data_IF_709422952029
#
_entry.id   IF_709422952029
#
_cell.length_a   1.000
_cell.length_b   1.000
_cell.length_c   1.000
_cell.angle_alpha   90.00
_cell.angle_beta   90.00
_cell.angle_gamma   90.00
#
_symmetry.space_group_name_H-M   'P 1'
#
loop_
_entity.id
_entity.type
_entity.pdbx_description
1 polymer ?
#
# COMPACT_ATOMS: atom_id res chain seq x y z
N UNK A 1 29.70 4.80 68.28
CA UNK A 1 29.96 5.76 67.37
C UNK A 1 31.56 4.69 66.35
N UNK A 2 31.01 4.14 65.80
CA UNK A 2 31.62 3.20 65.10
C UNK A 2 31.74 3.76 63.11
N UNK A 3 32.97 3.62 62.90
CA UNK A 3 32.57 4.32 61.56
C UNK A 3 33.53 3.04 60.76
N UNK A 4 33.11 3.06 59.42
CA UNK A 4 33.99 2.24 58.32
C UNK A 4 33.92 1.01 58.32
N UNK A 5 34.01 0.59 57.03
CA UNK A 5 34.19 0.92 55.73
C UNK A 5 33.55 -0.26 54.59
N UNK A 6 33.03 0.19 53.84
CA UNK A 6 33.11 -0.46 52.27
C UNK A 6 32.32 -1.82 51.76
N UNK A 7 31.66 -1.72 50.96
CA UNK A 7 31.81 -2.99 49.61
C UNK A 7 30.99 -1.60 48.99
N UNK A 8 31.70 -1.17 47.55
CA UNK A 8 31.24 -0.68 46.12
C UNK A 8 30.87 -2.73 45.63
N UNK A 9 29.82 -2.63 45.13
CA UNK A 9 29.54 -3.36 44.03
C UNK A 9 29.31 -2.11 42.89
N UNK A 10 30.06 -1.94 42.05
CA UNK A 10 29.74 -1.63 40.50
C UNK A 10 28.69 -2.34 39.67
N UNK A 11 27.78 -1.45 39.97
CA UNK A 11 26.28 -1.60 39.00
C UNK A 11 26.83 -1.39 37.44
N UNK A 12 27.74 -2.06 36.88
CA UNK A 12 27.85 -2.02 35.52
C UNK A 12 26.63 -2.13 34.75
N UNK A 13 26.31 -1.19 33.89
CA UNK A 13 25.24 -0.88 33.47
C UNK A 13 25.40 -1.78 32.48
N UNK A 14 24.89 -2.71 32.42
CA UNK A 14 24.56 -3.18 30.78
C UNK A 14 22.99 -3.15 30.39
N UNK A 15 23.25 -2.09 29.89
CA UNK A 15 22.03 -1.25 28.83
C UNK A 15 22.77 -1.70 27.74
N UNK A 16 21.86 -3.02 27.30
CA UNK A 16 21.25 -3.32 26.17
C UNK A 16 20.21 -2.02 25.68
N UNK A 17 21.37 -1.17 25.02
CA UNK A 17 20.67 0.13 24.43
C UNK A 17 19.94 -0.68 23.31
N UNK A 18 18.99 -1.26 22.68
CA UNK A 18 18.31 -1.60 21.77
C UNK A 18 17.98 -0.24 20.79
N UNK A 19 19.20 -0.31 19.99
CA UNK A 19 19.03 0.68 18.41
C UNK A 19 17.31 0.19 18.03
N UNK A 20 17.07 1.56 17.81
CA UNK A 20 15.55 1.89 17.49
C UNK A 20 15.72 0.98 15.76
N UNK A 21 14.74 -0.02 15.76
CA UNK A 21 15.01 -0.71 14.80
C UNK A 21 14.20 0.56 13.74
N UNK A 22 14.83 1.05 13.04
CA UNK A 22 14.07 1.84 11.82
C UNK A 22 12.89 0.94 10.63
N UNK A 23 12.11 1.07 10.73
CA UNK A 23 10.85 0.57 10.13
C UNK A 23 10.71 0.80 8.88
N UNK A 24 11.20 1.91 8.71
CA UNK A 24 11.03 3.03 7.40
C UNK A 24 10.54 2.73 5.97
N UNK A 25 10.13 2.59 5.40
CA UNK A 25 10.61 2.61 3.87
C UNK A 25 10.45 2.94 3.15
N UNK A 26 10.89 3.06 1.58
CA UNK A 26 10.18 3.84 0.41
C UNK A 26 8.84 3.69 -0.34
N UNK A 27 7.68 4.07 -0.55
CA UNK A 27 7.08 3.68 -1.72
C UNK A 27 7.40 3.51 -2.51
N UNK A 28 7.16 1.96 -2.84
CA UNK A 28 7.56 0.98 -4.06
C UNK A 28 6.49 0.94 -5.09
N UNK A 29 5.43 0.54 -4.22
CA UNK A 29 4.00 0.23 -4.75
C UNK A 29 2.67 0.68 -4.15
N UNK A 30 1.96 0.74 -4.67
CA UNK A 30 0.29 1.26 -4.32
C UNK A 30 -0.57 0.50 -4.63
N UNK A 31 -1.26 0.23 -3.17
CA UNK A 31 -2.56 -0.53 -3.15
C UNK A 31 -3.94 0.47 -3.46
N UNK A 32 -4.68 0.24 -3.97
CA UNK A 32 -5.72 1.04 -4.83
C UNK A 32 -7.13 0.12 -4.44
N UNK A 33 -7.69 0.60 -3.54
CA UNK A 33 -9.28 -0.07 -3.09
C UNK A 33 -9.98 0.74 -3.57
N UNK A 34 -10.67 0.07 -4.70
CA UNK A 34 -12.14 0.78 -5.91
C UNK A 34 -13.14 0.53 -5.03
N UNK A 35 -14.16 1.68 -4.68
CA UNK A 35 -15.33 1.53 -4.57
C UNK A 35 -16.23 1.80 -5.45
N UNK A 36 -17.54 1.56 -5.96
CA UNK A 36 -18.62 2.29 -6.71
C UNK A 36 -19.05 3.14 -5.88
N UNK A 37 -18.96 4.64 -6.81
CA UNK A 37 -19.82 5.51 -6.40
C UNK A 37 -21.64 5.45 -6.38
N UNK A 38 -22.43 6.25 -6.00
CA UNK A 38 -23.81 5.99 -6.33
C UNK A 38 -24.33 5.72 -7.85
N UNK A 39 -23.31 6.31 -8.91
CA UNK A 39 -23.84 6.37 -10.42
C UNK A 39 -23.01 4.88 -10.95
N UNK A 40 -21.97 4.28 -10.44
CA UNK A 40 -21.48 2.95 -10.13
C UNK A 40 -22.15 1.80 -9.96
N UNK A 41 -22.99 2.50 -9.11
CA UNK A 41 -24.20 1.03 -8.43
C UNK A 41 -24.93 0.54 -9.17
N UNK A 42 -25.63 1.27 -10.24
CA UNK A 42 -26.84 1.37 -11.36
C UNK A 42 -26.20 0.48 -12.35
N UNK A 43 -26.87 -1.09 -12.48
CA UNK A 43 -26.43 -1.97 -13.24
C UNK A 43 -26.35 -1.45 -14.49
N UNK A 44 -27.19 -0.73 -15.66
CA UNK A 44 -27.53 -0.37 -16.73
C UNK A 44 -26.78 0.56 -17.28
N UNK A 45 -26.43 1.24 -16.12
CA UNK A 45 -25.52 2.90 -16.95
C UNK A 45 -24.42 2.34 -16.45
N UNK A 46 -23.77 0.96 -15.71
CA UNK A 46 -22.70 0.72 -15.76
C UNK A 46 -22.25 -0.32 -17.13
N UNK A 47 -22.89 -1.02 -17.41
CA UNK A 47 -22.50 -1.97 -18.59
C UNK A 47 -22.15 -1.78 -19.91
N UNK A 48 -22.29 -0.25 -20.30
CA UNK A 48 -22.24 -0.10 -21.76
C UNK A 48 -20.68 0.17 -21.45
N UNK A 49 -20.22 1.27 -20.35
CA UNK A 49 -18.46 1.38 -19.67
C UNK A 49 -17.97 0.38 -19.54
N UNK A 50 -18.34 -0.64 -18.76
CA UNK A 50 -17.80 -2.16 -18.58
C UNK A 50 -16.71 -2.57 -19.85
N UNK A 51 -17.46 -2.66 -20.77
CA UNK A 51 -16.65 -2.74 -22.55
C UNK A 51 -15.60 -2.15 -22.66
N UNK A 52 -15.40 -0.97 -22.42
CA UNK A 52 -14.45 0.19 -22.72
C UNK A 52 -13.49 0.00 -21.35
N UNK A 53 -13.54 -0.62 -20.19
CA UNK A 53 -13.00 -0.50 -18.77
C UNK A 53 -12.32 -1.67 -18.69
N UNK A 54 -12.38 -2.76 -19.27
CA UNK A 54 -11.98 -4.04 -19.28
C UNK A 54 -10.87 -3.87 -20.08
N UNK A 55 -10.73 -3.36 -21.39
CA UNK A 55 -8.89 -3.48 -22.11
C UNK A 55 -8.34 -2.31 -21.71
N UNK A 56 -8.84 -1.19 -21.19
CA UNK A 56 -8.03 -0.25 -20.66
C UNK A 56 -7.44 -0.69 -19.50
N UNK A 57 -7.87 -1.40 -18.27
CA UNK A 57 -7.35 -2.10 -17.54
C UNK A 57 -6.18 -2.91 -18.12
N UNK A 58 -6.59 -3.92 -18.60
CA UNK A 58 -5.63 -5.01 -19.66
C UNK A 58 -4.52 -3.91 -20.03
N UNK A 59 -4.48 -2.98 -20.68
CA UNK A 59 -3.59 -2.08 -21.06
C UNK A 59 -2.24 -2.17 -19.69
N UNK A 60 -3.12 -1.32 -18.49
CA UNK A 60 -2.33 -0.57 -17.98
C UNK A 60 -1.42 -2.30 -17.15
N UNK A 61 -2.10 -3.02 -17.17
CA UNK A 61 -1.58 -4.07 -16.98
C UNK A 61 -0.36 -4.78 -17.47
N UNK A 62 -0.36 -4.91 -18.90
CA UNK A 62 0.65 -5.23 -20.06
C UNK A 62 1.95 -3.82 -20.39
N UNK A 63 1.27 -2.85 -19.89
CA UNK A 63 2.04 -1.55 -19.77
C UNK A 63 3.42 -1.67 -18.25
N UNK A 64 2.85 -2.98 -17.33
CA UNK A 64 3.37 -2.99 -16.12
C UNK A 64 3.05 -2.15 -14.83
N UNK A 65 1.96 -1.15 -15.55
CA UNK A 65 1.66 0.09 -14.15
C UNK A 65 0.83 -0.90 -13.09
N UNK A 66 -0.23 -2.00 -13.60
CA UNK A 66 -0.70 -2.63 -12.48
C UNK A 66 0.45 -3.50 -12.35
N UNK A 67 0.73 -4.69 -11.51
CA UNK A 67 1.08 -5.62 -11.48
C UNK A 67 -0.01 -6.62 -11.02
N UNK A 68 -0.76 -6.54 -9.98
CA UNK A 68 -2.06 -7.57 -9.43
C UNK A 68 -3.01 -6.81 -9.66
N UNK A 69 -4.42 -7.45 -9.49
CA UNK A 69 -5.49 -7.05 -9.69
C UNK A 69 -6.68 -8.12 -9.16
N UNK A 70 -7.72 -7.88 -8.23
CA UNK A 70 -8.31 -8.31 -8.09
C UNK A 70 -9.88 -7.86 -7.64
N UNK A 71 -11.11 -9.01 -7.97
CA UNK A 71 -12.48 -8.54 -7.24
C UNK A 71 -12.40 -8.44 -6.28
N UNK A 72 -13.43 -7.97 -5.12
CA UNK A 72 -13.72 -8.16 -3.71
C UNK A 72 -14.57 -9.02 -4.03
N UNK A 73 -14.71 -10.05 -2.86
CA UNK A 73 -15.86 -11.13 -2.64
C UNK A 73 -17.29 -10.69 -2.88
N UNK A 74 -17.53 -9.15 -2.05
CA UNK A 74 -18.35 -8.29 -2.31
C UNK A 74 -19.41 -7.59 -3.46
N UNK A 75 -18.42 -8.24 -4.22
CA UNK A 75 -18.40 -7.11 -5.26
C UNK A 75 -18.46 -5.62 -5.65
N UNK A 76 -18.00 -4.81 -4.27
CA UNK A 76 -18.20 -3.56 -4.13
C UNK A 76 -16.94 -2.75 -4.74
N UNK A 77 -16.11 -3.45 -5.96
CA UNK A 77 -15.20 -2.89 -6.64
C UNK A 77 -14.08 -3.69 -6.71
N UNK A 78 -13.01 -3.15 -7.61
CA UNK A 78 -11.54 -4.04 -7.73
C UNK A 78 -10.45 -3.53 -6.71
N UNK A 79 -9.49 -4.04 -6.56
CA UNK A 79 -8.29 -3.52 -6.27
C UNK A 79 -6.82 -3.90 -6.78
N UNK A 80 -6.09 -3.13 -6.88
CA UNK A 80 -5.27 -3.43 -7.60
C UNK A 80 -3.89 -2.91 -6.94
N UNK A 81 -2.75 -3.51 -7.13
CA UNK A 81 -1.32 -3.64 -6.31
C UNK A 81 -0.45 -2.65 -7.75
N UNK A 82 -0.49 -1.18 -7.80
CA UNK A 82 0.57 -0.58 -8.70
C UNK A 82 1.88 0.01 -9.17
N UNK A 83 2.65 -0.52 -9.74
CA UNK A 83 3.77 -0.21 -10.00
C UNK A 83 3.88 2.01 -9.92
N UNK A 84 3.41 2.02 -8.81
CA UNK A 84 3.70 3.80 -8.65
C UNK A 84 4.42 3.82 -7.69
N UNK A 85 5.05 5.10 -7.85
CA UNK A 85 5.65 5.48 -6.73
C UNK A 85 4.73 6.77 -5.74
N UNK A 86 4.11 7.48 -5.93
CA UNK A 86 2.73 8.27 -5.47
C UNK A 86 1.47 7.72 -5.33
N UNK A 87 0.62 8.10 -4.34
CA UNK A 87 -0.88 8.08 -4.71
C UNK A 87 -0.98 9.08 -5.65
N UNK A 88 -0.18 9.82 -6.03
CA UNK A 88 -1.03 11.06 -6.97
C UNK A 88 -0.81 10.29 -8.69
N UNK A 89 0.18 9.59 -8.47
CA UNK A 89 0.29 9.06 -10.10
C UNK A 89 -0.25 7.80 -10.14
N UNK A 90 -0.99 6.95 -9.24
CA UNK A 90 -1.89 5.98 -9.55
C UNK A 90 -3.44 6.52 -9.61
N UNK A 91 -4.28 7.57 -8.66
CA UNK A 91 -5.08 8.53 -9.15
C UNK A 91 -4.86 8.57 -10.59
N UNK A 92 -3.84 9.84 -11.08
CA UNK A 92 -4.22 10.11 -11.95
C UNK A 92 -3.94 9.13 -13.36
N UNK A 93 -3.78 7.83 -13.54
CA UNK A 93 -3.88 6.88 -14.00
C UNK A 93 -5.66 6.25 -14.01
N UNK A 94 -5.71 5.94 -12.81
CA UNK A 94 -7.30 5.53 -12.47
C UNK A 94 -8.37 5.96 -13.07
N UNK A 95 -8.43 7.24 -12.60
CA UNK A 95 -8.98 8.49 -13.07
C UNK A 95 -9.00 8.43 -14.96
N UNK A 96 -8.44 8.24 -15.49
CA UNK A 96 -8.51 8.17 -16.93
C UNK A 96 -8.47 6.81 -17.27
N UNK A 97 -9.26 5.73 -16.36
CA UNK A 97 -10.03 4.88 -16.93
C UNK A 97 -11.54 4.82 -17.03
N UNK A 98 -12.50 4.55 -18.37
CA UNK A 98 -13.74 4.67 -18.41
C UNK A 98 -14.45 4.61 -17.01
N UNK A 99 -14.40 4.35 -16.21
CA UNK A 99 -15.25 3.99 -14.90
C UNK A 99 -14.86 4.86 -14.11
N UNK A 100 -13.81 5.43 -14.51
CA UNK A 100 -13.00 6.84 -13.60
C UNK A 100 -13.82 8.04 -14.04
N UNK A 101 -13.38 8.21 -15.63
CA UNK A 101 -13.67 9.36 -16.29
C UNK A 101 -15.32 9.43 -16.05
N UNK A 102 -16.09 8.53 -15.87
CA UNK A 102 -17.70 8.51 -15.98
C UNK A 102 -18.07 8.86 -14.56
N UNK A 103 -17.43 8.80 -13.39
CA UNK A 103 -17.25 9.18 -12.10
C UNK A 103 -18.17 7.80 -11.24
N UNK A 104 -17.84 6.87 -11.64
CA UNK A 104 -18.40 5.43 -11.92
C UNK A 104 -17.81 4.61 -10.66
N UNK A 105 -16.66 5.44 -10.36
CA UNK A 105 -15.46 4.22 -9.23
C UNK A 105 -14.68 5.15 -9.02
N UNK A 106 -14.39 5.33 -7.67
CA UNK A 106 -13.37 5.99 -6.93
C UNK A 106 -12.47 4.65 -6.45
N UNK A 107 -11.20 5.37 -5.61
CA UNK A 107 -10.26 4.68 -4.97
C UNK A 107 -9.51 5.37 -3.84
N UNK A 108 -9.12 4.35 -2.91
CA UNK A 108 -8.32 4.79 -1.69
C UNK A 108 -6.64 4.06 -1.81
N UNK A 109 -6.12 5.20 -1.85
CA UNK A 109 -4.84 4.46 -2.36
C UNK A 109 -3.92 4.50 -0.55
N UNK A 110 -3.36 3.65 -0.39
CA UNK A 110 -2.20 3.66 0.61
C UNK A 110 -0.89 2.61 -0.44
N UNK A 111 0.45 3.76 0.44
CA UNK A 111 1.49 3.60 0.00
C UNK A 111 2.03 2.11 0.60
N UNK A 112 2.73 1.45 -0.14
CA UNK A 112 3.14 0.25 -0.04
C UNK A 112 4.93 0.53 -0.47
N UNK A 113 5.50 -0.03 0.76
CA UNK A 113 7.24 -0.56 0.55
C UNK A 113 7.64 -2.02 1.01
N UNK A 114 8.88 -1.80 0.82
CA UNK A 114 9.49 -3.08 1.04
C UNK A 114 9.56 -3.30 2.69
N UNK A 115 9.17 -4.82 3.87
CA UNK A 115 9.47 -4.79 5.14
C UNK A 115 10.78 -4.41 4.95
N UNK A 116 11.36 -3.67 5.90
CA UNK A 116 13.16 -3.02 5.58
C UNK A 116 13.87 -4.41 6.50
N UNK A 117 13.30 -4.32 8.02
CA UNK A 117 13.79 -5.30 8.97
C UNK A 117 14.00 -7.05 7.92
N UNK A 118 13.32 -7.12 7.36
CA UNK A 118 13.67 -8.28 6.65
C UNK A 118 15.15 -8.57 5.89
N UNK A 119 15.75 -7.46 5.86
CA UNK A 119 17.13 -7.34 5.58
C UNK A 119 18.17 -7.97 6.21
N UNK A 120 17.91 -8.02 7.69
CA UNK A 120 18.32 -8.87 8.66
C UNK A 120 18.60 -9.81 8.65
N UNK A 121 17.92 -10.86 8.08
CA UNK A 121 17.51 -12.42 7.49
C UNK A 121 18.55 -12.74 6.62
N UNK A 122 19.76 -11.33 5.80
CA UNK A 122 20.18 -11.91 4.52
C UNK A 122 21.67 -11.85 5.07
N UNK A 123 22.27 -11.73 6.08
CA UNK A 123 23.24 -11.79 7.23
C UNK A 123 24.89 -12.97 6.44
N UNK A 124 25.38 -13.56 5.37
CA UNK A 124 26.32 -13.72 6.19
C UNK A 124 27.31 -13.42 6.73
#
# INVERSE_FOLDING_TARGET
MNTETKSNFDNKTTQNAQMPVDLSTKTTKILAIGKWTAKGKILEDRLPVMIKEVPATVNLYLTGKIEQWYVKPDISGAVFIMNCTSPAEAHELLEKLPLGIAGMMEFDFIELGPIMPLRYLLKE
#
